data_IF_865315993022
#
_entry.id   IF_865315993022
#
_cell.length_a   1.000
_cell.length_b   1.000
_cell.length_c   1.000
_cell.angle_alpha   90.00
_cell.angle_beta   90.00
_cell.angle_gamma   90.00
#
_symmetry.space_group_name_H-M   'P 1'
#
loop_
_entity.id
_entity.type
_entity.pdbx_description
1 polymer ?
#
# COMPACT_ATOMS: atom_id res chain seq x y z
N UNK A 1 -21.96 -5.86 26.83
CA UNK A 1 -21.53 -6.73 25.36
C UNK A 1 -19.89 -6.90 25.79
N UNK A 2 -19.06 -7.81 25.95
CA UNK A 2 -17.63 -7.26 25.48
C UNK A 2 -17.09 -7.48 24.07
N UNK A 3 -16.92 -5.95 24.27
CA UNK A 3 -16.10 -6.34 22.45
C UNK A 3 -15.01 -7.31 22.37
N UNK A 4 -15.06 -7.97 21.19
CA UNK A 4 -14.05 -8.70 20.42
C UNK A 4 -12.63 -9.00 20.86
N UNK A 5 -11.72 -9.36 21.44
CA UNK A 5 -10.11 -8.81 21.27
C UNK A 5 -10.25 -8.55 19.99
N UNK A 6 -9.18 -6.89 19.92
CA UNK A 6 -8.81 -6.48 18.53
C UNK A 6 -8.11 -7.66 17.82
N UNK A 7 -8.06 -8.30 16.58
CA UNK A 7 -7.11 -9.40 16.12
C UNK A 7 -5.83 -7.88 15.97
N UNK A 8 -5.00 -8.85 16.02
CA UNK A 8 -3.67 -8.33 15.79
C UNK A 8 -3.52 -8.26 14.46
N UNK A 9 -3.11 -7.32 13.55
CA UNK A 9 -2.54 -6.85 12.35
C UNK A 9 -1.96 -8.62 11.58
N UNK A 10 -2.05 -9.34 10.97
CA UNK A 10 -1.59 -10.38 10.37
C UNK A 10 -0.37 -9.49 8.73
N UNK A 11 0.94 -8.89 9.43
CA UNK A 11 2.02 -8.20 9.33
C UNK A 11 3.17 -9.27 8.25
N UNK A 12 3.13 -10.25 8.85
CA UNK A 12 4.26 -11.19 8.22
C UNK A 12 4.13 -11.73 6.94
N UNK A 13 5.38 -12.60 6.25
CA UNK A 13 5.30 -13.32 4.94
C UNK A 13 4.18 -13.74 4.72
N UNK A 14 3.69 -14.26 5.57
CA UNK A 14 1.96 -15.22 5.31
C UNK A 14 0.64 -14.01 5.42
N UNK A 15 0.95 -13.26 5.27
CA UNK A 15 -0.42 -12.79 5.29
C UNK A 15 -0.63 -12.60 3.65
N UNK A 16 -2.07 -12.45 4.02
CA UNK A 16 -2.73 -11.89 2.38
C UNK A 16 -2.44 -10.72 2.06
N UNK A 17 -2.03 -10.84 0.50
CA UNK A 17 -1.40 -9.65 -0.33
C UNK A 17 -2.58 -8.85 -1.00
N UNK A 18 -2.95 -7.56 -0.71
CA UNK A 18 -3.55 -6.55 -1.66
C UNK A 18 -2.69 -5.84 -2.30
N UNK A 19 -2.88 -5.42 -3.34
CA UNK A 19 -2.58 -4.12 -4.11
C UNK A 19 -3.42 -2.80 -4.31
N UNK A 20 -2.67 -1.91 -4.29
CA UNK A 20 -3.36 -0.54 -4.91
C UNK A 20 -2.14 0.37 -5.80
N UNK A 21 -2.95 0.97 -6.93
CA UNK A 21 -2.18 1.71 -7.97
C UNK A 21 -2.21 3.15 -7.23
N UNK A 22 -1.35 3.81 -7.10
CA UNK A 22 -0.87 5.58 -6.70
C UNK A 22 -0.36 5.88 -7.55
N UNK A 23 -0.81 7.03 -8.29
CA UNK A 23 -0.24 8.06 -9.08
C UNK A 23 1.30 8.47 -8.51
N UNK A 24 2.38 8.31 -9.98
CA UNK A 24 3.68 8.80 -9.25
C UNK A 24 3.97 9.89 -9.58
N UNK A 25 2.90 11.47 -9.85
CA UNK A 25 3.14 12.53 -9.53
C UNK A 25 1.84 13.14 -9.21
N UNK A 26 1.57 14.83 -8.96
CA UNK A 26 0.67 15.16 -8.56
C UNK A 26 0.14 15.64 -9.88
N UNK A 27 -0.80 16.72 -9.62
CA UNK A 27 -1.46 17.13 -11.12
C UNK A 27 -0.83 18.18 -11.27
N UNK A 28 0.56 19.14 -10.77
CA UNK A 28 1.40 19.95 -11.47
C UNK A 28 2.51 19.27 -11.45
N UNK A 29 2.71 18.05 -11.66
CA UNK A 29 3.86 17.61 -12.52
C UNK A 29 5.32 17.00 -11.15
N UNK A 30 4.80 17.81 -9.81
CA UNK A 30 5.92 17.16 -8.84
C UNK A 30 5.82 15.36 -8.65
N UNK A 31 7.04 14.90 -8.15
CA UNK A 31 6.88 13.57 -8.51
C UNK A 31 6.77 13.34 -6.95
N UNK A 32 5.94 12.26 -6.40
CA UNK A 32 5.81 11.65 -5.58
C UNK A 32 7.31 10.76 -4.96
N UNK A 33 7.18 10.74 -3.55
CA UNK A 33 8.87 9.64 -2.98
C UNK A 33 8.09 8.55 -3.07
N UNK A 34 8.19 7.44 -2.95
CA UNK A 34 7.80 6.35 -2.05
C UNK A 34 8.78 5.55 -0.91
N UNK A 35 8.79 5.20 -0.07
CA UNK A 35 9.67 4.93 0.92
C UNK A 35 9.01 3.21 0.98
N UNK A 36 9.77 2.55 1.18
CA UNK A 36 9.62 1.19 1.53
C UNK A 36 8.91 1.14 3.13
N UNK A 37 7.51 0.08 3.23
CA UNK A 37 6.69 0.32 3.65
C UNK A 37 7.69 -0.64 5.26
N UNK A 38 7.41 -0.33 6.21
CA UNK A 38 8.39 -0.96 7.41
C UNK A 38 7.22 -1.52 8.03
N UNK A 39 6.13 -1.66 8.00
CA UNK A 39 5.14 -2.45 8.77
C UNK A 39 4.04 -3.89 8.20
N UNK A 40 5.23 -3.84 7.30
CA UNK A 40 4.58 -4.92 6.66
C UNK A 40 5.80 -5.90 5.61
N UNK A 41 5.38 -7.71 5.24
CA UNK A 41 6.35 -8.40 4.76
C UNK A 41 5.46 -9.15 4.04
N UNK A 42 5.42 -9.38 2.73
CA UNK A 42 6.44 -8.81 2.31
C UNK A 42 5.90 -7.27 1.31
N UNK A 43 6.71 -6.43 1.21
CA UNK A 43 6.38 -5.32 0.79
C UNK A 43 7.22 -5.21 -0.73
N UNK A 44 6.28 -4.93 -1.54
CA UNK A 44 6.72 -4.76 -3.17
C UNK A 44 6.22 -3.52 -3.86
N UNK A 45 6.94 -3.00 -4.90
CA UNK A 45 6.17 -1.89 -5.51
C UNK A 45 6.88 -1.84 -6.94
N UNK A 46 5.97 -1.74 -8.64
CA UNK A 46 6.49 -1.66 -9.55
C UNK A 46 5.90 -0.68 -10.22
N UNK A 47 6.73 0.07 -11.03
CA UNK A 47 6.52 1.34 -12.16
C UNK A 47 5.56 0.68 -13.26
N UNK A 48 4.53 0.91 -13.56
CA UNK A 48 2.90 0.82 -14.51
C UNK A 48 3.14 2.01 -15.22
N UNK A 49 3.34 1.95 -16.83
CA UNK A 49 2.82 3.16 -17.87
C UNK A 49 1.31 2.56 -18.03
N UNK A 50 0.45 3.83 -18.22
CA UNK A 50 -1.03 3.96 -18.91
C UNK A 50 -0.77 4.88 -19.66
N UNK A 51 -0.60 4.71 -21.03
CA UNK A 51 -0.48 6.04 -22.30
C UNK A 51 1.10 6.94 -21.63
N UNK A 52 0.10 7.96 -21.04
CA UNK A 52 1.43 9.09 -20.77
C UNK A 52 1.47 8.98 -19.30
N UNK A 53 0.65 8.74 -18.48
CA UNK A 53 0.50 8.94 -17.19
C UNK A 53 1.30 7.49 -16.56
N UNK A 54 2.45 7.57 -15.14
CA UNK A 54 2.70 6.62 -14.67
C UNK A 54 1.91 6.77 -13.38
N UNK A 55 2.09 5.17 -13.09
CA UNK A 55 1.74 4.84 -11.42
C UNK A 55 2.50 3.91 -11.17
N UNK A 56 2.65 3.55 -9.99
CA UNK A 56 3.34 2.97 -8.64
C UNK A 56 2.39 1.93 -8.34
N UNK A 57 2.39 0.83 -8.34
CA UNK A 57 1.37 -0.34 -8.05
C UNK A 57 2.37 -0.85 -5.99
N UNK A 58 1.70 -0.85 -5.57
CA UNK A 58 2.56 -1.05 -4.17
C UNK A 58 1.40 -2.48 -4.18
N UNK A 59 2.40 -3.34 -3.13
CA UNK A 59 1.59 -4.36 -2.47
C UNK A 59 1.92 -4.87 -1.17
N UNK A 60 1.19 -4.60 -0.14
CA UNK A 60 0.84 -4.72 0.74
C UNK A 60 0.53 -5.94 1.88
N UNK A 61 0.29 -6.34 2.97
CA UNK A 61 -0.22 -7.09 3.69
C UNK A 61 -1.60 -6.42 4.00
N UNK A 62 -2.43 -7.05 3.76
CA UNK A 62 -3.90 -6.69 3.58
C UNK A 62 -4.50 -6.09 4.87
N UNK A 63 -4.21 -6.73 6.32
CA UNK A 63 -4.22 -5.45 7.16
C UNK A 63 -2.95 -4.44 7.88
N UNK A 64 -2.00 -4.25 6.75
CA UNK A 64 -1.01 -3.29 7.34
C UNK A 64 -1.73 -1.91 7.12
N UNK A 65 -1.48 -0.80 8.32
CA UNK A 65 -1.59 -0.12 8.55
C UNK A 65 -1.31 1.31 7.87
N UNK A 66 -0.12 1.13 6.82
CA UNK A 66 0.22 1.71 5.89
C UNK A 66 -0.83 1.39 4.91
N UNK A 67 -1.05 0.76 4.11
CA UNK A 67 -1.76 -0.15 3.21
C UNK A 67 -3.28 0.27 3.66
N UNK A 68 -3.71 0.00 4.78
CA UNK A 68 -5.31 0.21 5.28
C UNK A 68 -5.33 2.05 4.56
N UNK A 69 -4.23 2.60 4.80
CA UNK A 69 -4.40 4.30 4.91
C UNK A 69 -4.25 4.91 3.26
N UNK A 70 -3.69 4.19 2.73
CA UNK A 70 -3.52 4.01 0.98
C UNK A 70 -4.96 4.17 0.61
N UNK A 71 -5.73 3.02 1.25
CA UNK A 71 -7.06 2.65 0.58
C UNK A 71 -8.58 3.72 0.91
N UNK A 72 -7.87 4.43 2.07
CA UNK A 72 -9.01 5.69 2.35
C UNK A 72 -8.51 6.86 1.53
N UNK A 73 -7.52 7.17 0.78
CA UNK A 73 -7.58 8.28 0.21
C UNK A 73 -7.80 8.22 -0.96
#
# INVERSE_FOLDING_TARGET
MDTPPKRRPNTTYSAPVGSIDVAAESEDGTPYEIWPCHECLPWHAEAIRDGDDIFIREWHGVDCPEFQALLKN
#
